data_IF_326022424052
#
_entry.id   IF_326022424052
#
_cell.length_a   1.000
_cell.length_b   1.000
_cell.length_c   1.000
_cell.angle_alpha   90.00
_cell.angle_beta   90.00
_cell.angle_gamma   90.00
#
_symmetry.space_group_name_H-M   'P 1'
#
loop_
_entity.id
_entity.type
_entity.pdbx_description
1 polymer ?
#
# COMPACT_ATOMS: atom_id res chain seq x y z
N UNK A 1 21.47 0.55 -29.83
CA UNK A 1 21.17 -0.50 -28.84
C UNK A 1 20.52 -0.89 -28.85
N UNK A 2 20.09 -2.03 -28.07
CA UNK A 2 18.89 -2.71 -27.95
C UNK A 2 19.00 -3.31 -26.58
N UNK A 3 18.10 -3.68 -26.03
CA UNK A 3 17.96 -4.06 -24.52
C UNK A 3 16.70 -4.32 -24.04
N UNK A 4 16.28 -6.20 -23.22
CA UNK A 4 15.42 -6.67 -23.21
C UNK A 4 15.88 -7.96 -22.22
N UNK A 5 14.48 -8.99 -22.34
CA UNK A 5 15.24 -10.49 -21.94
C UNK A 5 15.88 -11.31 -22.38
N UNK A 6 16.49 -11.83 -21.76
CA UNK A 6 17.80 -12.47 -22.37
C UNK A 6 17.11 -13.49 -23.46
N UNK A 7 15.98 -14.06 -23.22
CA UNK A 7 15.53 -15.02 -24.56
C UNK A 7 14.89 -14.43 -26.07
N UNK A 8 14.28 -12.72 -24.89
CA UNK A 8 13.73 -12.18 -25.95
C UNK A 8 14.42 -11.88 -27.28
N UNK A 9 15.51 -11.01 -26.20
CA UNK A 9 17.12 -10.82 -26.95
C UNK A 9 17.37 -11.46 -28.05
N UNK A 10 17.97 -13.15 -27.61
CA UNK A 10 17.95 -14.09 -28.38
C UNK A 10 17.14 -14.48 -29.82
N UNK A 11 16.39 -14.52 -29.52
CA UNK A 11 15.25 -14.63 -30.52
C UNK A 11 15.15 -13.17 -31.62
N UNK A 12 15.09 -12.09 -30.57
CA UNK A 12 15.53 -11.01 -31.69
C UNK A 12 16.59 -10.63 -32.75
N UNK A 13 17.82 -11.29 -31.96
CA UNK A 13 19.33 -11.56 -32.74
C UNK A 13 19.20 -12.99 -34.03
N UNK A 14 18.72 -13.50 -34.04
CA UNK A 14 18.04 -14.86 -34.53
C UNK A 14 17.42 -14.31 -36.17
N UNK A 15 16.53 -14.00 -35.60
CA UNK A 15 14.89 -12.93 -36.28
C UNK A 15 15.87 -12.68 -37.95
N UNK A 16 17.38 -12.24 -37.95
CA UNK A 16 17.80 -11.73 -39.35
C UNK A 16 19.48 -12.03 -39.00
N UNK A 17 20.06 -12.60 -39.88
CA UNK A 17 21.90 -12.58 -39.62
C UNK A 17 22.62 -11.44 -39.75
N UNK A 18 22.07 -10.82 -40.64
CA UNK A 18 22.58 -9.45 -40.93
C UNK A 18 22.37 -8.34 -39.04
N UNK A 19 21.75 -8.88 -38.23
CA UNK A 19 21.51 -8.21 -36.93
C UNK A 19 22.69 -8.90 -36.09
N UNK A 20 23.35 -10.32 -36.38
CA UNK A 20 24.19 -10.94 -35.61
C UNK A 20 25.43 -10.20 -36.08
N UNK A 21 25.63 -9.86 -37.28
CA UNK A 21 26.92 -9.26 -37.61
C UNK A 21 27.08 -7.54 -36.92
N UNK A 22 26.06 -7.09 -36.92
CA UNK A 22 26.37 -5.50 -36.20
C UNK A 22 25.99 -5.52 -34.65
N UNK A 23 25.40 -6.40 -34.17
CA UNK A 23 25.51 -6.31 -32.65
C UNK A 23 26.89 -7.39 -31.82
N UNK A 24 27.85 -6.82 -31.84
CA UNK A 24 29.28 -7.84 -31.23
C UNK A 24 29.23 -7.76 -30.10
N UNK A 25 28.70 -7.06 -29.35
CA UNK A 25 29.12 -6.29 -28.03
C UNK A 25 27.65 -7.02 -27.16
N UNK A 26 28.05 -7.81 -26.57
CA UNK A 26 26.51 -8.77 -25.28
C UNK A 26 27.49 -8.43 -23.49
N UNK A 27 26.38 -7.58 -23.46
CA UNK A 27 26.66 -7.41 -21.84
C UNK A 27 25.36 -7.57 -21.02
N UNK A 28 25.69 -9.00 -20.25
CA UNK A 28 24.95 -9.69 -19.41
C UNK A 28 24.33 -9.09 -18.19
N UNK A 29 23.80 -8.92 -17.21
CA UNK A 29 23.38 -8.13 -15.81
C UNK A 29 22.72 -9.20 -15.54
N UNK A 30 23.32 -9.67 -14.49
CA UNK A 30 22.65 -10.60 -13.21
C UNK A 30 21.26 -9.57 -12.81
N UNK A 31 20.87 -11.11 -12.06
CA UNK A 31 19.92 -10.08 -11.30
C UNK A 31 20.32 -9.88 -9.61
N UNK A 32 19.99 -8.60 -9.07
CA UNK A 32 20.42 -8.25 -7.92
C UNK A 32 20.29 -9.31 -6.79
N UNK A 33 21.34 -9.54 -5.63
CA UNK A 33 21.04 -10.46 -4.59
C UNK A 33 20.55 -9.94 -3.85
N UNK A 34 19.95 -10.35 -2.50
CA UNK A 34 18.95 -9.83 -1.76
C UNK A 34 19.76 -8.26 -0.98
N UNK A 35 20.83 -8.35 -0.76
CA UNK A 35 21.83 -7.53 -0.05
C UNK A 35 21.56 -6.12 -0.89
N UNK A 36 22.42 -6.29 -1.94
CA UNK A 36 21.95 -5.12 -3.32
C UNK A 36 20.45 -4.51 -3.39
N UNK A 37 19.44 -5.82 -3.58
CA UNK A 37 18.31 -5.12 -2.79
C UNK A 37 17.82 -4.22 -1.79
N UNK A 38 18.37 -4.61 -0.86
CA UNK A 38 17.87 -4.09 0.23
C UNK A 38 18.95 -2.39 0.03
N UNK A 39 20.01 -2.77 -0.43
CA UNK A 39 21.01 -1.40 -0.96
C UNK A 39 20.06 -0.33 -1.37
N UNK A 40 20.02 -0.74 -2.68
CA UNK A 40 18.88 -0.16 -3.37
C UNK A 40 17.76 0.42 -2.73
N UNK A 41 17.24 -0.38 -2.29
CA UNK A 41 16.00 0.14 -1.59
C UNK A 41 16.26 1.31 -0.31
N UNK A 42 17.43 1.05 0.39
CA UNK A 42 17.73 2.49 0.89
C UNK A 42 18.13 3.52 0.49
N UNK A 43 18.71 3.11 -0.63
CA UNK A 43 18.87 4.42 -1.78
C UNK A 43 18.04 5.17 -1.92
N UNK A 44 16.78 4.42 -2.56
CA UNK A 44 15.60 4.87 -3.05
C UNK A 44 15.19 5.96 -1.58
N UNK A 45 14.81 5.11 -0.39
CA UNK A 45 14.37 5.42 0.94
C UNK A 45 15.27 6.92 1.18
N UNK A 46 16.26 6.97 0.90
CA UNK A 46 17.09 8.97 0.92
C UNK A 46 17.23 9.70 -0.09
N UNK A 47 16.52 8.99 -1.29
CA UNK A 47 16.06 9.95 -2.44
C UNK A 47 14.70 10.59 -2.14
N UNK A 48 13.74 9.57 -1.11
CA UNK A 48 12.49 10.07 -1.38
C UNK A 48 12.20 10.78 0.81
N UNK A 49 13.71 11.23 0.68
CA UNK A 49 13.67 11.79 2.41
C UNK A 49 13.06 10.97 3.41
N UNK A 50 13.13 9.71 3.59
CA UNK A 50 12.56 8.75 4.10
C UNK A 50 13.78 7.82 4.99
N UNK A 51 13.85 6.97 6.11
CA UNK A 51 14.67 6.43 6.59
C UNK A 51 14.08 5.12 6.72
N UNK A 52 15.25 3.79 6.44
CA UNK A 52 14.60 2.67 7.36
C UNK A 52 15.06 2.53 8.84
N UNK A 53 14.26 1.69 10.05
CA UNK A 53 14.67 1.65 11.19
C UNK A 53 15.05 0.17 10.90
N UNK A 54 15.79 -0.10 11.88
CA UNK A 54 17.23 -1.50 11.70
C UNK A 54 15.99 -2.94 11.87
N UNK A 55 14.84 -2.25 12.59
CA UNK A 55 13.82 -3.65 12.12
C UNK A 55 12.90 -3.72 11.01
N UNK A 56 12.90 -2.84 10.29
CA UNK A 56 12.31 -2.14 8.98
C UNK A 56 13.45 -3.05 8.36
N UNK A 57 14.37 -2.34 8.15
CA UNK A 57 16.00 -3.06 7.41
C UNK A 57 15.81 -4.81 7.53
N UNK A 58 15.66 -5.24 8.70
CA UNK A 58 15.76 -6.73 9.05
C UNK A 58 14.05 -7.79 8.17
N UNK A 59 13.20 -6.63 8.27
CA UNK A 59 12.41 -7.31 8.10
C UNK A 59 11.96 -7.15 6.45
N UNK A 60 12.47 -6.06 5.87
CA UNK A 60 12.93 -5.72 4.29
C UNK A 60 13.26 -6.81 3.71
N UNK A 61 14.93 -7.10 4.49
CA UNK A 61 15.77 -8.17 4.07
C UNK A 61 14.91 -9.42 3.84
N UNK A 62 14.07 -9.89 4.92
CA UNK A 62 13.54 -11.42 4.24
C UNK A 62 12.51 -11.21 4.02
N UNK A 63 11.68 -10.27 3.75
CA UNK A 63 10.52 -10.13 2.12
C UNK A 63 11.56 -10.31 1.14
N UNK A 64 12.30 -9.49 1.00
CA UNK A 64 13.17 -9.46 -0.37
C UNK A 64 13.82 -11.10 -0.50
N UNK A 65 14.49 -11.65 0.19
CA UNK A 65 14.81 -13.03 0.69
C UNK A 65 13.94 -13.67 0.10
N UNK A 66 12.94 -13.72 0.41
CA UNK A 66 11.51 -14.60 -0.01
C UNK A 66 11.20 -14.35 -1.33
N UNK A 67 11.09 -12.76 -1.82
CA UNK A 67 11.14 -12.93 -3.19
C UNK A 67 11.74 -13.67 -3.96
N UNK A 68 12.93 -13.24 -3.68
CA UNK A 68 14.31 -13.68 -4.96
C UNK A 68 14.44 -15.08 -4.49
N UNK A 69 13.87 -15.88 -3.79
CA UNK A 69 13.89 -17.23 -3.89
C UNK A 69 12.84 -17.93 -4.71
N UNK A 70 11.82 -17.19 -4.87
CA UNK A 70 10.17 -17.31 -5.38
C UNK A 70 10.51 -16.61 -7.19
N UNK A 71 11.53 -15.84 -6.97
CA UNK A 71 11.59 -15.03 -8.39
C UNK A 71 11.52 -16.04 -9.92
N UNK A 72 11.03 -14.93 -10.45
CA UNK A 72 10.96 -16.03 -12.13
C UNK A 72 11.71 -14.63 -13.17
N UNK A 73 11.55 -15.15 -14.23
CA UNK A 73 12.00 -14.53 -15.94
C UNK A 73 11.92 -12.68 -15.34
N UNK A 74 10.69 -12.63 -15.22
CA UNK A 74 10.21 -11.25 -15.00
C UNK A 74 10.38 -10.33 -14.04
N UNK A 75 10.91 -11.35 -12.75
CA UNK A 75 11.71 -10.62 -11.34
C UNK A 75 12.12 -9.01 -11.82
N UNK A 76 11.47 -7.73 -11.08
CA UNK A 76 11.34 -6.60 -11.19
C UNK A 76 12.89 -6.16 -11.07
N UNK A 77 13.31 -6.70 -9.93
CA UNK A 77 15.02 -6.41 -9.75
C UNK A 77 14.94 -5.16 -8.81
N UNK A 78 15.80 -3.80 -9.57
CA UNK A 78 15.64 -2.83 -8.56
C UNK A 78 14.09 -1.77 -8.64
N UNK A 79 13.25 -2.04 -9.57
CA UNK A 79 12.06 -1.90 -9.99
C UNK A 79 11.42 -2.27 -8.80
N UNK A 80 11.77 -3.69 -8.40
CA UNK A 80 10.54 -3.80 -7.68
C UNK A 80 10.94 -3.51 -5.65
N UNK A 81 12.59 -3.59 -5.87
CA UNK A 81 13.11 -3.02 -4.53
C UNK A 81 12.17 -1.39 -4.31
N UNK A 82 12.83 -0.37 -5.24
CA UNK A 82 11.97 0.72 -5.57
C UNK A 82 10.41 0.91 -5.47
N UNK A 83 9.78 -0.43 -5.51
CA UNK A 83 8.26 -0.06 -5.31
C UNK A 83 7.46 -0.44 -3.85
N UNK A 84 9.05 -1.49 -3.51
CA UNK A 84 8.61 -1.79 -1.35
C UNK A 84 8.41 -0.50 -0.89
N UNK A 85 9.89 0.25 -1.38
CA UNK A 85 10.01 1.63 -0.54
C UNK A 85 8.78 2.95 -0.74
N UNK A 86 8.13 2.55 -1.76
CA UNK A 86 7.14 3.45 -2.46
C UNK A 86 5.76 2.98 -1.50
N UNK A 87 5.99 2.02 -1.26
CA UNK A 87 4.49 1.45 -0.13
C UNK A 87 4.70 1.70 0.81
N UNK A 88 6.10 1.30 1.30
CA UNK A 88 6.52 1.76 2.51
C UNK A 88 6.47 2.87 3.08
N UNK A 89 6.60 4.19 2.71
CA UNK A 89 6.57 5.63 2.59
C UNK A 89 4.82 5.94 2.67
N UNK A 90 3.52 5.05 1.80
CA UNK A 90 2.68 5.29 1.66
C UNK A 90 2.13 5.22 3.21
N UNK A 91 2.51 3.18 3.43
CA UNK A 91 1.90 2.79 4.79
C UNK A 91 2.42 3.57 5.84
N UNK A 92 3.72 4.51 6.62
CA UNK A 92 3.76 5.28 6.76
C UNK A 92 3.18 6.51 7.43
N UNK A 93 3.09 7.07 5.88
CA UNK A 93 2.34 8.71 5.83
C UNK A 93 0.54 8.18 6.75
N UNK A 94 -0.08 6.70 6.28
CA UNK A 94 -1.19 6.64 7.05
C UNK A 94 -0.90 5.80 8.28
N UNK A 95 -0.44 5.36 8.80
CA UNK A 95 0.38 5.22 10.21
C UNK A 95 -0.11 6.73 11.46
N UNK A 96 0.89 7.53 10.61
CA UNK A 96 0.97 9.00 10.99
C UNK A 96 -0.19 9.88 11.34
N UNK A 97 -0.96 9.41 10.58
CA UNK A 97 -2.43 10.14 10.24
C UNK A 97 -2.66 9.67 11.16
N UNK A 98 -3.21 8.21 11.39
CA UNK A 98 -3.44 7.34 12.40
C UNK A 98 -3.54 7.78 14.26
N UNK A 99 -1.72 7.57 14.39
CA UNK A 99 -1.18 7.49 15.85
C UNK A 99 -1.18 8.62 16.03
N UNK A 100 -0.82 10.18 15.32
CA UNK A 100 -0.68 11.22 15.82
C UNK A 100 -1.79 12.61 15.05
N UNK A 101 -2.03 12.81 16.74
CA UNK A 101 -2.40 14.66 16.45
C UNK A 101 -1.78 15.27 15.22
N UNK A 102 -2.59 16.06 14.39
CA UNK A 102 -2.04 16.74 13.16
C UNK A 102 -1.06 17.72 13.97
N UNK A 103 -1.10 18.37 15.11
CA UNK A 103 -0.30 19.74 15.77
C UNK A 103 0.62 19.12 16.55
N UNK A 104 0.95 17.72 17.12
CA UNK A 104 2.12 17.33 17.41
C UNK A 104 3.12 16.33 16.34
N UNK A 105 3.19 16.70 15.12
CA UNK A 105 3.93 16.15 13.61
C UNK A 105 5.09 16.60 14.11
N UNK A 106 6.57 15.91 14.06
CA UNK A 106 7.60 16.51 14.51
C UNK A 106 8.68 15.79 12.53
N UNK A 107 9.32 16.16 12.40
CA UNK A 107 10.26 15.76 11.19
C UNK A 107 10.57 14.42 11.35
N UNK A 108 10.83 13.89 12.56
CA UNK A 108 11.61 12.63 12.67
C UNK A 108 10.38 11.64 12.29
N UNK A 109 9.01 11.50 13.16
CA UNK A 109 7.84 11.25 12.72
C UNK A 109 7.20 10.58 11.69
N UNK A 110 7.15 11.64 10.56
CA UNK A 110 7.42 11.79 8.82
C UNK A 110 8.25 11.47 8.18
N UNK A 111 9.39 10.89 8.57
CA UNK A 111 10.95 10.62 7.99
C UNK A 111 11.38 9.12 8.75
N UNK A 112 10.59 7.87 9.41
CA UNK A 112 11.11 7.17 9.52
C UNK A 112 10.21 6.11 9.50
N UNK A 113 10.53 4.84 8.37
CA UNK A 113 9.74 3.76 7.97
C UNK A 113 10.04 2.63 8.93
N UNK A 114 8.89 2.16 9.80
CA UNK A 114 8.82 1.44 10.74
C UNK A 114 8.49 -0.29 10.23
N UNK A 115 8.93 -1.70 10.82
CA UNK A 115 8.55 -2.58 10.07
C UNK A 115 7.09 -2.89 9.94
N UNK A 116 6.20 -1.93 10.73
CA UNK A 116 4.91 -2.41 10.29
C UNK A 116 4.57 -1.70 8.99
N UNK A 117 5.10 -0.75 8.12
CA UNK A 117 5.01 -0.14 7.09
C UNK A 117 5.55 -1.02 5.91
N UNK A 118 6.18 -2.31 6.66
CA UNK A 118 6.34 -3.06 5.15
C UNK A 118 5.76 -4.48 5.78
N UNK A 119 4.50 -4.43 4.03
CA UNK A 119 3.27 -5.55 4.43
C UNK A 119 4.60 -6.48 3.49
N UNK A 120 3.93 -7.76 3.77
CA UNK A 120 4.05 -8.46 2.62
C UNK A 120 3.36 -8.93 1.18
N UNK A 121 3.69 -8.45 0.78
CA UNK A 121 3.15 -8.45 -1.13
C UNK A 121 1.92 -9.76 -1.46
N UNK A 122 2.44 -10.69 -0.67
CA UNK A 122 1.53 -12.17 -1.33
C UNK A 122 0.70 -11.93 -0.01
N UNK A 123 -0.03 -11.21 0.23
CA UNK A 123 -1.15 -11.07 0.90
C UNK A 123 -2.08 -10.23 -0.05
N UNK A 124 -1.75 -9.32 -0.84
CA UNK A 124 -2.58 -8.19 -1.95
C UNK A 124 -2.96 -9.23 -3.18
N UNK A 125 -2.74 -10.87 -3.26
CA UNK A 125 -3.11 -11.65 -4.59
C UNK A 125 -4.35 -12.15 -4.25
N UNK A 126 -4.78 -13.03 -3.23
CA UNK A 126 -5.91 -13.65 -3.00
C UNK A 126 -7.05 -12.99 -2.21
N UNK A 127 -7.41 -11.38 -1.97
CA UNK A 127 -8.29 -11.25 -1.60
C UNK A 127 -8.95 -10.57 -2.74
N UNK A 128 -9.81 -10.98 -3.91
CA UNK A 128 -11.09 -10.86 -4.68
C UNK A 128 -10.84 -9.35 -4.34
N UNK A 129 -9.97 -8.18 -5.17
CA UNK A 129 -10.34 -6.78 -4.77
C UNK A 129 -11.55 -6.23 -5.03
N UNK A 130 -11.91 -5.58 -3.97
CA UNK A 130 -13.86 -5.23 -4.18
C UNK A 130 -13.46 -3.65 -4.38
N UNK A 131 -13.22 -3.93 -5.95
CA UNK A 131 -13.77 -2.49 -6.62
C UNK A 131 -15.00 -2.13 -6.44
N UNK A 132 -15.98 -1.54 -5.60
CA UNK A 132 -17.04 -1.27 -5.80
C UNK A 132 -16.90 0.56 -5.65
N UNK A 133 -17.69 0.88 -6.91
CA UNK A 133 -16.95 2.76 -6.47
C UNK A 133 -17.67 3.24 -5.26
N UNK A 134 -16.85 4.30 -5.13
CA UNK A 134 -17.63 5.99 -4.03
C UNK A 134 -19.45 6.02 -3.99
N UNK A 135 -20.02 5.48 -3.91
CA UNK A 135 -21.70 6.31 -3.92
C UNK A 135 -21.19 7.42 -2.93
N UNK A 136 -20.91 8.53 -3.69
CA UNK A 136 -21.01 9.89 -2.95
C UNK A 136 -22.37 10.55 -2.27
N UNK A 137 -23.47 10.22 -3.02
CA UNK A 137 -24.80 10.82 -2.60
C UNK A 137 -25.16 9.97 -1.33
N UNK A 138 -25.18 8.38 -1.32
CA UNK A 138 -25.52 7.45 -0.29
C UNK A 138 -24.19 7.63 0.91
N UNK A 139 -23.25 7.99 0.89
CA UNK A 139 -21.99 8.07 1.58
C UNK A 139 -22.55 9.80 2.20
N UNK A 140 -23.04 10.50 1.75
CA UNK A 140 -23.24 11.95 2.01
C UNK A 140 -24.57 11.79 2.69
N UNK A 141 -25.79 11.53 2.55
CA UNK A 141 -27.01 11.10 3.17
C UNK A 141 -26.41 10.29 4.45
N UNK A 142 -25.62 9.24 4.58
CA UNK A 142 -25.35 8.48 5.85
C UNK A 142 -24.56 9.23 6.94
N UNK A 143 -23.77 10.07 6.54
CA UNK A 143 -22.87 11.48 6.97
C UNK A 143 -24.32 12.15 7.44
N UNK A 144 -24.62 12.90 7.18
CA UNK A 144 -25.94 13.50 7.44
C UNK A 144 -26.48 12.87 8.48
N UNK A 145 -27.18 11.79 8.44
CA UNK A 145 -27.83 10.92 9.09
C UNK A 145 -26.91 10.90 10.40
N UNK A 146 -25.59 10.34 10.37
CA UNK A 146 -24.79 10.40 11.85
C UNK A 146 -24.42 11.97 12.51
N UNK A 147 -24.23 12.76 11.51
CA UNK A 147 -24.39 14.57 12.16
C UNK A 147 -25.66 14.34 12.68
N UNK A 148 -27.06 14.53 12.49
CA UNK A 148 -28.35 14.89 13.20
C UNK A 148 -27.76 14.14 14.79
N UNK A 149 -27.46 12.84 14.94
CA UNK A 149 -27.25 12.39 16.39
C UNK A 149 -26.47 13.31 17.62
N UNK A 150 -27.09 13.86 18.32
CA UNK A 150 -26.35 14.63 19.88
C UNK A 150 -25.34 13.76 19.93
N UNK A 151 -23.86 14.68 20.10
CA UNK A 151 -23.01 13.81 20.52
C UNK A 151 -22.13 13.39 19.93
N UNK A 152 -21.29 12.05 20.22
CA UNK A 152 -21.03 11.17 19.48
C UNK A 152 -19.39 11.65 18.94
N UNK A 153 -18.71 12.90 18.83
CA UNK A 153 -18.01 13.38 18.45
C UNK A 153 -16.80 12.77 18.43
N UNK A 154 -16.13 12.13 19.09
CA UNK A 154 -15.08 11.18 18.51
C UNK A 154 -15.41 9.64 17.45
N UNK A 155 -17.06 9.43 17.49
CA UNK A 155 -17.03 8.45 16.59
C UNK A 155 -17.54 9.68 15.05
N UNK A 156 -17.81 10.30 15.00
CA UNK A 156 -17.75 11.52 13.78
C UNK A 156 -16.72 12.03 13.44
N UNK A 157 -15.67 12.05 13.73
CA UNK A 157 -13.99 12.36 13.94
C UNK A 157 -13.42 11.17 13.20
N UNK A 158 -13.82 9.45 13.85
CA UNK A 158 -13.04 8.22 13.10
C UNK A 158 -13.68 8.04 11.99
N UNK A 159 -15.26 8.11 11.76
CA UNK A 159 -15.57 8.44 10.58
C UNK A 159 -14.94 9.02 9.31
N UNK A 160 -14.81 10.44 9.62
CA UNK A 160 -14.07 11.37 8.63
C UNK A 160 -12.87 11.17 8.61
N UNK A 161 -12.47 10.39 9.32
CA UNK A 161 -10.79 10.05 9.02
C UNK A 161 -10.55 9.13 8.02
N UNK A 162 -11.32 7.78 8.30
CA UNK A 162 -11.90 6.71 7.19
C UNK A 162 -12.31 7.22 6.33
N UNK A 163 -13.51 8.39 5.72
CA UNK A 163 -13.43 8.83 4.20
C UNK A 163 -12.47 9.11 3.40
N UNK A 164 -11.85 10.31 4.31
CA UNK A 164 -10.15 10.79 4.00
C UNK A 164 -9.08 9.14 3.64
N UNK A 165 -8.95 8.32 4.50
CA UNK A 165 -8.22 7.60 3.71
C UNK A 165 -8.59 6.50 2.98
N UNK A 166 -9.68 6.12 2.58
CA UNK A 166 -10.46 5.31 1.61
C UNK A 166 -10.72 6.05 0.53
N UNK A 167 -10.97 7.29 0.40
CA UNK A 167 -10.79 8.28 -0.92
C UNK A 167 -8.89 8.17 -1.39
N UNK A 168 -8.02 8.40 -0.23
CA UNK A 168 -6.49 8.28 -0.75
C UNK A 168 -5.85 6.55 -1.24
N UNK A 169 -6.85 5.82 -0.59
CA UNK A 169 -6.02 4.38 -0.84
C UNK A 169 -6.96 3.78 -2.57
N UNK A 170 -8.50 4.65 -2.76
CA UNK A 170 -8.58 4.35 -4.07
C UNK A 170 -8.22 4.72 -5.34
N UNK A 171 -7.74 6.12 -4.90
CA UNK A 171 -6.99 7.18 -5.63
C UNK A 171 -5.78 6.32 -6.77
N UNK A 172 -4.98 5.43 -5.29
CA UNK A 172 -3.42 5.00 -5.51
C UNK A 172 -4.01 3.54 -6.08
N UNK A 173 -5.10 2.88 -6.39
CA UNK A 173 -5.83 1.87 -7.06
C UNK A 173 -5.22 0.97 -5.50
N UNK A 174 -5.53 0.80 -4.68
CA UNK A 174 -5.18 -0.20 -3.49
C UNK A 174 -6.28 -0.29 -2.50
N UNK A 175 -6.21 -1.52 -1.98
CA UNK A 175 -7.12 -2.16 -0.82
C UNK A 175 -6.78 -1.08 0.47
N UNK A 176 -7.84 -0.66 0.66
CA UNK A 176 -8.00 0.57 1.88
C UNK A 176 -8.00 -0.34 3.40
N UNK A 177 -8.41 -1.75 3.10
CA UNK A 177 -9.17 -3.20 4.19
C UNK A 177 -7.92 -3.68 4.47
N UNK A 178 -6.77 -3.50 3.70
CA UNK A 178 -5.29 -3.81 4.46
C UNK A 178 -4.48 -2.75 5.25
N UNK A 179 -5.09 -1.15 5.48
CA UNK A 179 -4.53 -0.38 6.15
C UNK A 179 -5.54 -0.33 7.26
N UNK A 180 -6.51 -0.34 7.05
CA UNK A 180 -7.72 -0.17 8.30
C UNK A 180 -8.56 -1.66 9.01
N UNK A 181 -8.80 -2.16 9.78
CA UNK A 181 -10.06 -3.12 9.95
C UNK A 181 -11.40 -2.86 10.39
N UNK A 182 -12.20 -3.26 9.59
CA UNK A 182 -13.59 -2.82 9.98
C UNK A 182 -14.65 -3.70 11.03
N UNK A 183 -13.91 -4.27 11.83
CA UNK A 183 -13.74 -5.31 12.67
C UNK A 183 -14.51 -4.01 14.12
N UNK A 184 -15.64 -3.98 14.69
CA UNK A 184 -16.11 -2.71 15.49
C UNK A 184 -17.18 -3.56 16.75
N UNK A 185 -16.77 -2.96 18.07
CA UNK A 185 -17.51 -3.82 19.13
C UNK A 185 -18.19 -2.31 19.16
N UNK A 186 -19.19 -2.60 19.35
CA UNK A 186 -20.44 -1.64 20.25
C UNK A 186 -20.72 -1.91 21.99
N UNK A 187 -20.23 -0.63 22.43
CA UNK A 187 -20.73 -1.11 24.77
C UNK A 187 -21.28 0.24 24.74
N UNK A 188 -21.78 -0.20 25.42
CA UNK A 188 -22.68 0.93 26.53
C UNK A 188 -24.40 0.47 26.93
N UNK A 189 -25.01 1.19 28.38
CA UNK A 189 -26.00 0.69 28.77
C UNK A 189 -27.36 0.73 27.79
N UNK A 190 -28.18 0.36 28.54
CA UNK A 190 -29.80 0.31 27.24
C UNK A 190 -30.17 1.52 26.98
N UNK A 191 -30.91 1.47 25.57
CA UNK A 191 -31.01 2.91 25.16
C UNK A 191 -30.04 4.15 24.55
N UNK A 192 -28.88 3.82 24.74
CA UNK A 192 -27.81 4.88 24.04
C UNK A 192 -27.56 4.78 22.44
N UNK A 193 -28.68 4.15 21.93
CA UNK A 193 -28.37 4.24 20.71
C UNK A 193 -27.38 3.45 19.49
N UNK A 194 -26.99 2.17 20.07
CA UNK A 194 -25.68 1.63 19.78
C UNK A 194 -26.22 1.24 18.41
N UNK A 195 -27.20 0.29 18.89
CA UNK A 195 -28.20 -0.24 17.33
C UNK A 195 -28.00 0.70 16.41
N UNK A 196 -28.58 1.84 16.57
CA UNK A 196 -28.37 2.79 15.32
C UNK A 196 -27.41 3.45 14.48
N UNK A 197 -26.32 3.92 15.74
CA UNK A 197 -25.34 3.91 15.34
C UNK A 197 -24.48 2.80 14.35
N UNK A 198 -24.47 1.67 14.83
CA UNK A 198 -23.86 0.32 14.21
C UNK A 198 -24.54 0.47 12.59
N UNK A 199 -25.98 0.75 12.51
CA UNK A 199 -26.42 0.65 11.11
C UNK A 199 -26.18 1.64 10.67
N UNK A 200 -26.19 2.92 10.44
CA UNK A 200 -25.61 4.25 10.57
C UNK A 200 -24.37 3.52 9.53
N UNK A 201 -23.18 3.41 10.35
CA UNK A 201 -22.07 2.81 10.05
C UNK A 201 -22.07 1.76 8.40
N UNK A 202 -22.97 1.08 9.38
CA UNK A 202 -22.75 0.07 7.85
C UNK A 202 -23.28 0.51 6.65
N UNK A 203 -24.30 1.50 6.55
CA UNK A 203 -24.43 2.34 5.36
C UNK A 203 -23.04 3.06 4.68
N UNK A 204 -22.47 3.97 5.95
CA UNK A 204 -21.47 4.72 5.57
C UNK A 204 -20.14 3.51 4.85
N UNK A 205 -19.86 2.35 5.19
CA UNK A 205 -19.25 0.95 4.83
C UNK A 205 -19.50 0.78 3.32
N UNK A 206 -20.82 0.23 3.40
CA UNK A 206 -21.23 0.58 1.89
C UNK A 206 -21.57 1.31 0.90
N UNK A 207 -21.54 2.17 0.85
CA UNK A 207 -20.92 3.70 0.25
C UNK A 207 -19.85 3.84 -0.26
N UNK A 208 -19.12 3.51 1.01
CA UNK A 208 -17.59 3.60 0.72
C UNK A 208 -17.06 2.64 -0.12
N UNK A 209 -18.09 1.48 -0.46
CA UNK A 209 -17.34 0.53 -1.56
C UNK A 209 -16.73 -1.06 -0.32
N UNK A 210 -16.59 -1.16 0.90
CA UNK A 210 -15.86 -1.21 1.88
C UNK A 210 -16.91 -2.98 1.97
N UNK A 211 -18.28 -2.97 1.95
CA UNK A 211 -18.77 -3.80 2.15
C UNK A 211 -19.59 -4.61 1.23
N UNK A 212 -19.83 -5.42 0.64
CA UNK A 212 -20.62 -6.53 -0.22
C UNK A 212 -21.86 -6.78 0.24
N UNK A 213 -23.00 -5.81 0.03
CA UNK A 213 -24.18 -5.74 0.33
C UNK A 213 -24.85 -4.90 1.70
#
# INVERSE_FOLDING_TARGET
>A
MVAGYPKEMDTFIKSNPGLKSRFKHYFHFEDYTPDELVEIAQYAAKKKDVKLSPEAQKRLLKLVTTAYRKRDKSFGNARFATALVDEAKMNMGVRVIKQHDPEKLNKNILSVIQPEDIEDMEETSTKKKLELPIDNDQLKLAIDELNQLTGLENIKQEINELVKLTRYYKEMNRDVLKAFSMHSIFTGNPGTGKTTVARIIGKIYKALGLLER
#
